data_IF_457411758624
#
_entry.id   IF_457411758624
#
_cell.length_a   1.000
_cell.length_b   1.000
_cell.length_c   1.000
_cell.angle_alpha   90.00
_cell.angle_beta   90.00
_cell.angle_gamma   90.00
#
_symmetry.space_group_name_H-M   'P 1'
#
loop_
_entity.id
_entity.type
_entity.pdbx_description
1 polymer ?
#
# COMPACT_ATOMS: atom_id res chain seq x y z
N UNK A 1 1.74 -19.91 -12.90
CA UNK A 1 2.31 -20.00 -11.28
C UNK A 1 4.24 -20.48 -11.44
N UNK A 2 5.07 -19.61 -10.71
CA UNK A 2 6.02 -19.90 -10.58
C UNK A 2 6.63 -21.19 -9.88
N UNK A 3 7.62 -21.95 -10.36
CA UNK A 3 8.55 -23.10 -9.12
C UNK A 3 9.24 -21.98 -8.38
N UNK A 4 8.78 -21.96 -7.00
CA UNK A 4 9.84 -21.15 -6.47
C UNK A 4 9.53 -22.37 -4.83
N UNK A 5 11.22 -22.63 -4.44
CA UNK A 5 11.43 -23.86 -3.70
C UNK A 5 11.30 -23.04 -2.36
N UNK A 6 9.91 -23.47 -1.36
CA UNK A 6 9.54 -22.78 -0.34
C UNK A 6 10.37 -23.55 0.91
N UNK A 7 11.82 -24.29 0.77
CA UNK A 7 12.52 -24.45 1.93
C UNK A 7 13.92 -23.37 1.84
N UNK A 8 13.84 -22.59 0.82
CA UNK A 8 14.94 -21.49 0.55
C UNK A 8 14.65 -20.20 0.84
N UNK A 9 15.30 -19.14 1.22
CA UNK A 9 15.27 -18.19 1.14
C UNK A 9 15.57 -17.65 -0.59
N UNK A 10 14.38 -16.57 -1.24
CA UNK A 10 14.28 -16.07 -2.43
C UNK A 10 14.35 -14.56 -1.84
N UNK A 11 15.02 -13.52 -3.00
CA UNK A 11 15.27 -12.47 -3.15
C UNK A 11 14.24 -12.16 -4.42
N UNK A 12 13.48 -10.78 -4.45
CA UNK A 12 12.74 -10.68 -5.72
C UNK A 12 13.30 -9.25 -5.64
N UNK A 13 13.51 -9.10 -7.50
CA UNK A 13 14.31 -7.92 -7.89
C UNK A 13 12.89 -7.10 -8.77
N UNK A 14 12.54 -5.94 -8.72
CA UNK A 14 12.59 -5.27 -10.13
C UNK A 14 13.32 -5.72 -11.53
N UNK A 15 12.68 -5.76 -12.33
CA UNK A 15 12.65 -6.04 -13.35
C UNK A 15 13.59 -7.38 -13.44
N UNK A 16 14.82 -8.10 -14.62
CA UNK A 16 16.04 -8.51 -14.21
C UNK A 16 17.22 -8.28 -13.81
N UNK A 17 16.92 -6.73 -12.98
CA UNK A 17 18.59 -6.20 -12.68
C UNK A 17 19.01 -6.97 -11.21
N UNK A 18 19.64 -7.73 -10.70
CA UNK A 18 20.22 -8.01 -9.63
C UNK A 18 21.04 -6.98 -8.31
N UNK A 19 21.42 -6.27 -9.46
CA UNK A 19 22.17 -5.56 -8.71
C UNK A 19 21.68 -4.02 -8.57
N UNK A 20 20.18 -3.65 -8.87
CA UNK A 20 19.74 -3.09 -8.65
C UNK A 20 18.71 -2.68 -7.01
N UNK A 21 17.11 -2.75 -7.42
CA UNK A 21 16.58 -2.79 -5.64
C UNK A 21 15.87 -3.89 -5.90
N UNK A 22 15.92 -4.29 -4.41
CA UNK A 22 14.84 -5.86 -3.68
C UNK A 22 13.85 -5.42 -3.28
N UNK A 23 13.07 -6.18 -3.06
CA UNK A 23 11.65 -6.02 -2.39
C UNK A 23 12.43 -6.56 -0.69
N UNK A 24 11.57 -5.54 -0.25
CA UNK A 24 11.89 -5.61 1.12
C UNK A 24 11.05 -5.37 2.39
N UNK A 25 10.55 -5.98 2.92
CA UNK A 25 9.65 -6.33 3.60
C UNK A 25 10.51 -6.60 5.31
N UNK A 26 9.98 -5.00 6.07
CA UNK A 26 10.36 -5.15 7.40
C UNK A 26 10.28 -5.79 8.32
N UNK A 27 10.41 -5.92 9.75
CA UNK A 27 10.11 -6.40 11.09
C UNK A 27 8.82 -5.79 11.27
N UNK A 28 8.18 -6.32 12.10
CA UNK A 28 6.81 -6.06 12.27
C UNK A 28 6.97 -4.74 13.35
N UNK A 29 6.47 -3.49 13.28
CA UNK A 29 6.33 -2.58 14.61
C UNK A 29 5.07 -2.19 15.54
N UNK A 30 4.57 -1.53 16.03
CA UNK A 30 3.40 -1.05 16.72
C UNK A 30 3.22 -2.45 17.24
N UNK A 31 3.81 -2.68 18.66
CA UNK A 31 3.59 -4.08 19.53
C UNK A 31 3.48 -5.10 18.18
N UNK A 32 4.55 -5.17 17.32
CA UNK A 32 4.84 -6.67 16.26
C UNK A 32 3.79 -7.04 15.70
N UNK A 33 2.60 -6.19 14.99
CA UNK A 33 1.67 -6.15 14.09
C UNK A 33 1.74 -5.77 12.49
N UNK A 34 2.45 -5.15 12.29
CA UNK A 34 2.21 -4.30 11.28
C UNK A 34 4.09 -3.36 11.00
N UNK A 35 4.30 -3.57 9.49
CA UNK A 35 5.78 -3.25 8.58
C UNK A 35 5.30 -2.67 7.61
N UNK A 36 6.35 -2.10 7.30
CA UNK A 36 6.63 -1.47 5.58
C UNK A 36 7.01 -2.80 4.50
N UNK A 37 6.66 -2.01 3.54
CA UNK A 37 7.21 -3.38 1.81
C UNK A 37 7.48 -1.79 1.25
N UNK A 38 8.94 -2.22 0.68
CA UNK A 38 8.61 -1.27 -0.52
C UNK A 38 10.28 -1.63 -1.22
N UNK A 39 10.93 -1.07 -2.13
CA UNK A 39 12.08 -1.38 -2.77
C UNK A 39 13.06 -0.60 -2.00
N UNK A 40 14.23 -1.53 -2.00
CA UNK A 40 15.32 -0.61 -1.23
C UNK A 40 16.85 -1.06 -2.20
N UNK A 41 17.67 -0.71 -2.40
CA UNK A 41 18.90 -1.25 -3.15
C UNK A 41 19.21 -2.51 -2.26
N UNK A 42 19.49 -3.41 -3.49
CA UNK A 42 19.93 -4.68 -3.38
C UNK A 42 20.82 -4.86 -2.00
N UNK A 43 21.00 -5.44 -0.47
CA UNK A 43 22.36 -5.94 -0.40
C UNK A 43 23.66 -7.07 -0.43
N UNK A 44 23.75 -6.70 -1.88
CA UNK A 44 24.65 -7.92 -2.10
C UNK A 44 25.91 -7.73 -1.97
N UNK A 45 26.43 -6.96 -0.76
CA UNK A 45 27.79 -6.98 -0.29
C UNK A 45 27.94 -7.44 1.02
N UNK A 46 28.76 -8.11 1.75
CA UNK A 46 28.84 -8.10 2.79
C UNK A 46 28.70 -10.11 2.97
N UNK A 47 29.25 -10.74 4.07
CA UNK A 47 28.40 -12.38 4.20
C UNK A 47 27.22 -12.34 4.81
N UNK A 48 26.54 -11.56 4.94
CA UNK A 48 25.21 -11.49 5.17
C UNK A 48 24.22 -10.66 4.88
N UNK A 49 23.23 -11.18 3.98
CA UNK A 49 22.33 -10.64 3.49
C UNK A 49 21.28 -10.05 4.31
N UNK A 50 21.14 -8.88 4.23
CA UNK A 50 19.87 -8.04 4.93
C UNK A 50 18.54 -9.17 4.43
N UNK A 51 18.07 -9.97 6.26
CA UNK A 51 17.09 -10.16 7.05
C UNK A 51 15.27 -9.93 5.77
N UNK A 52 15.31 -8.12 5.63
CA UNK A 52 14.36 -8.08 5.32
C UNK A 52 14.27 -8.26 3.71
N UNK A 53 15.36 -8.74 3.14
CA UNK A 53 14.97 -8.81 1.59
C UNK A 53 14.94 -10.63 1.36
N UNK A 54 15.17 -11.21 2.35
CA UNK A 54 15.23 -12.22 2.05
C UNK A 54 13.74 -12.86 2.41
N UNK A 55 13.19 -13.60 1.22
CA UNK A 55 11.38 -13.83 1.50
C UNK A 55 11.58 -15.54 1.19
N UNK A 56 10.75 -16.03 2.39
CA UNK A 56 9.56 -17.30 2.32
C UNK A 56 8.49 -17.47 1.10
N UNK A 57 8.26 -17.46 0.35
CA UNK A 57 7.67 -18.09 -0.30
C UNK A 57 6.91 -19.39 -0.33
N UNK A 58 5.57 -19.29 0.30
CA UNK A 58 5.04 -21.20 0.67
C UNK A 58 3.77 -21.34 -0.43
N UNK A 59 3.94 -22.15 -0.91
CA UNK A 59 2.72 -22.25 -1.58
C UNK A 59 1.52 -22.97 -0.89
N UNK A 60 0.65 -21.63 -0.76
CA UNK A 60 -0.54 -22.74 -0.24
C UNK A 60 -1.83 -23.26 -0.73
N UNK A 61 -2.29 -23.11 -1.99
CA UNK A 61 -2.19 -24.47 -2.86
C UNK A 61 -1.93 -24.54 -4.31
N UNK A 62 -2.78 -25.02 -5.72
CA UNK A 62 -2.33 -24.81 -7.20
C UNK A 62 -1.89 -23.50 -7.08
N UNK A 63 -2.77 -22.44 -6.39
CA UNK A 63 -3.15 -20.91 -7.17
C UNK A 63 -2.40 -19.83 -6.48
N UNK A 64 -2.58 -20.28 -5.12
CA UNK A 64 -2.12 -18.99 -4.13
C UNK A 64 -0.63 -19.42 -3.53
N UNK A 65 0.39 -18.00 -3.19
CA UNK A 65 0.95 -17.97 -2.22
C UNK A 65 0.91 -17.61 -1.16
N UNK A 66 1.47 -17.85 0.12
CA UNK A 66 1.57 -17.16 1.28
C UNK A 66 3.16 -16.44 1.39
N UNK A 67 3.47 -15.13 1.65
CA UNK A 67 4.94 -14.86 1.41
C UNK A 67 5.18 -13.93 3.03
N UNK A 68 6.68 -14.19 3.41
CA UNK A 68 7.17 -13.45 4.98
C UNK A 68 8.65 -13.02 4.64
N UNK A 69 8.78 -12.38 5.24
CA UNK A 69 10.86 -11.87 5.32
C UNK A 69 11.10 -13.01 6.38
N UNK A 70 12.63 -13.24 6.51
CA UNK A 70 12.91 -13.49 7.10
C UNK A 70 12.96 -12.50 9.12
N UNK A 71 12.98 -11.21 8.62
CA UNK A 71 12.99 -9.88 9.51
C UNK A 71 11.69 -9.67 9.94
N UNK A 72 10.41 -10.59 9.82
CA UNK A 72 9.12 -10.14 9.76
C UNK A 72 8.32 -10.90 10.64
N UNK A 73 9.25 -12.14 10.98
CA UNK A 73 9.63 -13.49 12.06
C UNK A 73 8.29 -14.19 11.05
N UNK A 74 7.97 -15.67 11.55
CA UNK A 74 7.22 -16.36 11.11
C UNK A 74 5.87 -16.36 10.48
N UNK A 75 4.81 -15.38 11.70
CA UNK A 75 3.70 -14.96 11.63
C UNK A 75 3.84 -13.22 10.40
N UNK A 76 4.57 -12.45 10.02
CA UNK A 76 4.51 -11.76 9.30
C UNK A 76 4.05 -11.78 7.69
N UNK A 77 3.15 -11.50 7.51
CA UNK A 77 2.93 -11.76 6.50
C UNK A 77 2.73 -10.73 5.34
N UNK A 78 3.10 -10.81 4.03
CA UNK A 78 2.92 -9.85 3.12
C UNK A 78 1.31 -9.70 2.72
N UNK A 79 0.93 -8.51 3.10
CA UNK A 79 -0.50 -8.82 2.96
C UNK A 79 -0.83 -7.38 2.11
N UNK A 80 -2.07 -6.74 2.27
CA UNK A 80 -2.74 -5.25 1.25
C UNK A 80 -3.70 -4.79 1.95
N UNK A 81 -3.36 -3.55 1.77
CA UNK A 81 -4.60 -2.57 2.77
C UNK A 81 -4.79 -1.37 1.82
N UNK A 82 -6.22 -1.22 2.79
CA UNK A 82 -6.84 0.21 2.28
C UNK A 82 -5.88 1.56 2.98
N UNK A 83 -5.17 2.41 2.32
CA UNK A 83 -4.49 3.22 2.28
C UNK A 83 -5.34 4.75 1.81
N UNK A 84 -5.72 5.63 2.53
CA UNK A 84 -6.39 6.60 1.93
C UNK A 84 -5.80 8.01 1.57
N UNK A 85 -4.09 7.83 1.82
CA UNK A 85 -3.70 8.67 1.02
C UNK A 85 -2.41 8.16 -0.07
N UNK A 86 -2.87 6.87 -0.75
CA UNK A 86 -2.46 6.11 -1.97
C UNK A 86 -3.35 7.12 -2.74
N UNK A 87 -2.56 7.77 -3.74
CA UNK A 87 -2.66 8.71 -4.95
C UNK A 87 -3.19 7.16 -6.32
N UNK A 88 -2.22 6.17 -6.01
CA UNK A 88 -2.75 5.09 -7.37
C UNK A 88 -3.91 4.67 -7.11
N UNK A 89 -4.70 4.91 -8.40
CA UNK A 89 -6.58 4.32 -8.14
C UNK A 89 -6.39 3.06 -7.26
N UNK A 90 -7.70 2.45 -6.89
CA UNK A 90 -7.59 1.57 -5.71
C UNK A 90 -7.15 1.63 -4.16
N UNK A 91 -5.94 2.84 -4.23
CA UNK A 91 -5.91 3.13 -3.19
C UNK A 91 -5.24 2.27 -2.02
N UNK A 92 -4.57 1.19 -2.77
CA UNK A 92 -4.05 -0.21 -1.72
C UNK A 92 -2.78 -0.65 -2.28
N UNK A 93 -1.79 -0.57 -0.70
CA UNK A 93 -0.72 -0.52 -0.97
C UNK A 93 -0.40 -2.43 -0.07
N UNK A 94 0.97 -2.86 -0.81
CA UNK A 94 1.25 -3.82 0.07
C UNK A 94 2.02 -3.78 1.44
N UNK A 95 1.34 -4.70 2.44
CA UNK A 95 2.08 -4.45 4.10
C UNK A 95 2.60 -5.53 4.54
N UNK A 96 3.47 -5.45 5.47
CA UNK A 96 3.34 -6.58 6.56
C UNK A 96 2.82 -6.63 7.46
N UNK A 97 1.86 -7.21 7.65
CA UNK A 97 1.13 -7.89 8.66
C UNK A 97 0.91 -9.01 9.47
N UNK A 98 0.90 -9.29 10.84
CA UNK A 98 1.44 -10.07 11.71
C UNK A 98 -0.41 -10.79 11.70
N UNK A 99 -0.19 -12.42 11.65
CA UNK A 99 -0.91 -13.59 11.46
C UNK A 99 -2.54 -12.93 12.54
N UNK A 100 -2.23 -12.18 13.46
CA UNK A 100 -2.49 -12.37 14.53
C UNK A 100 -3.50 -11.39 14.50
N UNK A 101 -3.79 -10.38 13.44
CA UNK A 101 -4.18 -9.13 12.64
C UNK A 101 -4.85 -9.40 11.71
N UNK A 102 -4.43 -10.58 10.91
CA UNK A 102 -4.52 -10.60 9.42
C UNK A 102 -4.58 -12.01 8.93
N UNK A 103 -5.66 -12.55 8.88
CA UNK A 103 -5.79 -13.91 8.45
C UNK A 103 -7.13 -13.73 7.45
N UNK A 104 -7.26 -13.20 6.48
CA UNK A 104 -8.25 -13.47 5.21
C UNK A 104 -7.23 -13.09 3.58
N UNK A 105 -8.18 -12.87 3.10
CA UNK A 105 -7.68 -13.03 1.17
C UNK A 105 -6.63 -12.31 1.28
N UNK A 106 -6.19 -10.89 1.51
CA UNK A 106 -5.29 -10.04 1.60
C UNK A 106 -3.58 -10.35 1.83
N UNK A 107 -3.41 -11.91 2.31
CA UNK A 107 -2.30 -12.54 2.86
C UNK A 107 -1.99 -13.37 1.29
N UNK A 108 -2.43 -13.55 0.30
CA UNK A 108 -2.86 -14.80 -0.71
C UNK A 108 -2.01 -14.00 -1.77
N UNK A 109 -1.17 -14.66 -2.57
CA UNK A 109 -0.46 -13.93 -3.95
C UNK A 109 -0.25 -15.02 -5.16
N UNK A 110 -0.94 -14.51 -6.17
CA UNK A 110 -0.32 -15.27 -7.63
C UNK A 110 0.77 -14.94 -8.11
N UNK A 111 1.49 -15.74 -8.39
CA UNK A 111 2.62 -15.21 -8.97
C UNK A 111 3.03 -15.56 -10.60
N UNK A 112 2.54 -14.80 -11.56
CA UNK A 112 2.30 -15.51 -12.74
C UNK A 112 3.29 -14.75 -13.91
N UNK A 113 3.48 -15.34 -15.00
CA UNK A 113 4.73 -15.20 -15.83
C UNK A 113 4.70 -14.00 -17.23
N UNK A 114 4.76 -13.10 -17.13
CA UNK A 114 4.76 -12.00 -18.50
C UNK A 114 4.83 -12.80 -19.87
N UNK A 115 5.65 -13.79 -19.42
CA UNK A 115 6.14 -14.49 -21.10
C UNK A 115 7.79 -13.85 -21.20
N UNK A 116 8.24 -13.20 -20.78
CA UNK A 116 9.58 -12.26 -20.62
C UNK A 116 10.62 -12.32 -20.04
N UNK A 117 10.34 -13.58 -19.35
CA UNK A 117 11.50 -14.20 -18.08
C UNK A 117 11.37 -12.75 -16.44
N UNK A 118 10.18 -13.03 -16.37
CA UNK A 118 9.56 -11.70 -15.68
C UNK A 118 8.15 -12.43 -15.09
N UNK A 119 8.09 -11.95 -13.57
CA UNK A 119 6.69 -12.40 -13.27
C UNK A 119 5.65 -10.98 -12.76
N UNK A 120 4.67 -10.90 -12.94
CA UNK A 120 3.60 -10.21 -11.85
C UNK A 120 2.85 -11.21 -10.72
N UNK A 121 2.48 -10.15 -9.90
CA UNK A 121 1.84 -10.46 -8.55
C UNK A 121 0.48 -9.90 -8.46
N UNK A 122 -0.51 -11.01 -8.62
CA UNK A 122 -1.75 -10.36 -8.28
C UNK A 122 -1.95 -10.47 -6.97
N UNK A 123 -3.35 -10.34 -6.16
CA UNK A 123 -3.71 -10.24 -4.60
C UNK A 123 -4.72 -10.73 -4.49
N UNK A 124 -5.09 -11.97 -3.38
CA UNK A 124 -6.60 -12.73 -3.75
C UNK A 124 -7.82 -11.52 -3.67
N UNK A 125 -7.65 -10.58 -2.46
CA UNK A 125 -8.34 -10.01 -2.38
C UNK A 125 -8.54 -8.44 -2.84
N UNK A 126 -7.92 -7.69 -3.98
CA UNK A 126 -7.62 -7.26 -4.64
C UNK A 126 -8.57 -7.83 -6.14
N UNK A 127 -7.94 -8.99 -6.29
CA UNK A 127 -8.48 -9.71 -7.62
C UNK A 127 -7.57 -9.39 -8.94
N UNK A 128 -8.17 -10.06 -9.77
CA UNK A 128 -7.25 -10.17 -11.42
C UNK A 128 -7.13 -8.44 -12.05
N UNK A 129 -8.01 -7.94 -11.68
CA UNK A 129 -7.88 -6.38 -12.68
C UNK A 129 -6.38 -5.44 -12.17
N UNK A 130 -5.71 -6.24 -10.54
CA UNK A 130 -4.74 -5.25 -10.24
C UNK A 130 -3.50 -5.74 -10.02
N UNK A 131 -2.68 -5.70 -10.23
CA UNK A 131 -0.79 -5.98 -10.36
C UNK A 131 -0.20 -5.26 -9.04
N UNK A 132 0.56 -5.79 -8.76
CA UNK A 132 1.29 -5.09 -7.65
C UNK A 132 2.61 -4.53 -8.63
N UNK A 133 2.95 -3.16 -8.11
CA UNK A 133 3.67 -1.88 -8.64
C UNK A 133 4.96 -1.41 -7.89
N UNK A 134 5.78 -1.28 -8.31
CA UNK A 134 6.94 -0.15 -7.61
C UNK A 134 6.51 1.04 -8.27
N UNK A 135 6.18 1.96 -7.38
CA UNK A 135 6.87 3.31 -7.96
C UNK A 135 8.00 3.71 -8.13
N UNK A 136 7.94 4.87 -8.75
CA UNK A 136 9.13 5.92 -8.60
C UNK A 136 9.81 6.00 -7.99
N UNK A 137 9.41 6.65 -6.61
CA UNK A 137 9.93 6.37 -5.37
C UNK A 137 10.61 4.96 -4.17
N UNK A 138 10.00 4.00 -5.09
CA UNK A 138 10.81 2.79 -4.41
C UNK A 138 9.22 2.55 -3.45
N UNK A 139 8.22 3.20 -3.31
CA UNK A 139 7.19 2.37 -2.34
C UNK A 139 6.58 1.84 -3.59
N UNK A 140 5.36 1.00 -3.09
CA UNK A 140 4.59 0.22 -4.19
C UNK A 140 3.29 0.42 -3.76
N UNK A 141 2.72 -0.05 -4.54
CA UNK A 141 0.73 0.18 -4.57
C UNK A 141 0.50 -1.18 -5.63
N UNK A 142 -0.94 -1.47 -5.06
CA UNK A 142 -1.79 -1.77 -6.33
C UNK A 142 -2.35 -1.44 -6.96
N UNK A 143 -2.04 -1.90 -8.51
CA UNK A 143 -2.22 -0.83 -9.91
C UNK A 143 -2.97 -1.88 -10.66
N UNK A 144 -4.26 -0.95 -11.14
CA UNK A 144 -5.02 -1.14 -12.42
C UNK A 144 -4.53 -0.76 -13.43
N UNK A 145 -3.46 -0.56 -14.00
CA UNK A 145 -2.75 -0.09 -15.05
C UNK A 145 -2.51 -1.82 -15.34
N UNK A 146 -2.39 -2.46 -15.88
CA UNK A 146 -2.71 -4.37 -15.91
C UNK A 146 -1.85 -4.48 -17.89
N UNK A 147 -1.94 -3.19 -18.23
CA UNK A 147 -1.66 -3.49 -20.07
C UNK A 147 -0.33 -3.93 -20.46
N UNK A 148 -0.02 -4.76 -21.38
CA UNK A 148 1.47 -5.29 -20.99
C UNK A 148 2.27 -4.12 -22.66
N UNK A 149 1.24 -3.69 -22.98
CA UNK A 149 1.71 -2.14 -24.07
C UNK A 149 1.60 -0.64 -23.40
N UNK A 150 2.76 -0.31 -23.16
CA UNK A 150 4.04 -0.12 -23.49
C UNK A 150 4.61 -1.09 -21.88
N UNK A 151 5.37 -1.80 -21.38
CA UNK A 151 6.56 -2.62 -21.17
C UNK A 151 6.24 -2.00 -19.73
N UNK A 152 5.26 -2.29 -18.76
CA UNK A 152 4.90 -2.11 -17.28
C UNK A 152 6.54 -2.72 -16.20
N UNK A 153 7.42 -1.47 -16.71
CA UNK A 153 9.18 -1.90 -15.48
C UNK A 153 8.47 -2.05 -13.87
N UNK A 154 7.80 -0.95 -13.50
CA UNK A 154 7.09 -1.33 -12.11
C UNK A 154 6.31 -2.26 -11.70
N UNK A 155 5.92 -3.27 -12.91
CA UNK A 155 5.46 -4.38 -12.66
C UNK A 155 6.01 -5.71 -12.52
N UNK A 156 7.01 -5.89 -13.38
CA UNK A 156 7.76 -6.85 -13.88
C UNK A 156 8.80 -7.18 -12.42
N UNK A 157 8.56 -8.46 -11.82
CA UNK A 157 9.77 -9.22 -11.07
C UNK A 157 10.49 -10.14 -11.44
N UNK A 158 11.38 -10.67 -10.91
CA UNK A 158 12.64 -11.72 -10.82
C UNK A 158 12.65 -12.37 -9.51
N UNK A 159 12.98 -13.32 -9.73
CA UNK A 159 13.49 -14.50 -7.99
C UNK A 159 14.54 -15.01 -8.29
N UNK A 160 15.49 -14.56 -7.24
CA UNK A 160 16.71 -15.87 -7.23
C UNK A 160 16.85 -16.73 -5.76
N UNK A 161 16.37 -17.36 -6.18
CA UNK A 161 17.49 -18.37 -4.94
C UNK A 161 18.19 -18.48 -4.14
N UNK A 162 18.47 -18.13 -2.81
CA UNK A 162 19.25 -18.24 -2.06
C UNK A 162 19.72 -19.24 -1.27
N UNK A 163 20.61 -19.50 -0.26
CA UNK A 163 20.12 -20.24 0.95
C UNK A 163 19.22 -21.10 1.52
N UNK A 164 19.28 -22.34 1.81
CA UNK A 164 18.33 -22.84 2.45
C UNK A 164 18.20 -22.65 3.57
N UNK A 165 17.00 -22.41 4.37
CA UNK A 165 16.07 -21.91 5.27
C UNK A 165 16.33 -23.17 6.65
N UNK A 166 17.13 -22.62 7.71
CA UNK A 166 17.59 -23.62 8.74
C UNK A 166 17.19 -23.04 9.83
N UNK A 167 15.51 -22.84 10.25
CA UNK A 167 14.92 -22.39 11.07
C UNK A 167 13.61 -23.08 11.59
N UNK A 168 13.29 -23.72 12.33
CA UNK A 168 12.53 -24.67 12.12
C UNK A 168 10.71 -23.93 12.46
N UNK A 169 11.13 -22.17 12.92
CA UNK A 169 10.09 -21.58 12.96
C UNK A 169 9.48 -21.48 11.82
N UNK A 170 9.60 -21.39 10.68
CA UNK A 170 9.58 -20.85 9.36
C UNK A 170 9.34 -22.47 8.95
N UNK A 171 8.96 -23.17 9.54
CA UNK A 171 8.58 -24.65 8.36
C UNK A 171 7.26 -24.76 8.59
N UNK A 172 6.44 -24.14 9.24
CA UNK A 172 4.72 -23.91 8.99
C UNK A 172 4.63 -22.49 8.62
N UNK A 173 3.42 -22.42 8.27
CA UNK A 173 2.27 -21.19 8.03
C UNK A 173 0.96 -21.38 8.63
N UNK A 174 0.78 -20.53 9.63
CA UNK A 174 -1.04 -20.50 9.32
C UNK A 174 -2.07 -19.57 8.59
N UNK A 175 -3.34 -20.21 8.25
CA UNK A 175 -3.77 -19.53 7.16
C UNK A 175 -5.49 -19.76 7.72
N UNK A 176 -5.98 -18.69 6.98
CA UNK A 176 -7.56 -18.42 7.48
C UNK A 176 -8.51 -20.08 7.69
N UNK A 177 -8.13 -21.06 6.69
CA UNK A 177 -9.00 -22.13 6.97
C UNK A 177 -8.30 -23.16 8.18
N UNK A 178 -7.76 -22.16 9.05
CA UNK A 178 -6.83 -23.28 10.04
C UNK A 178 -6.03 -24.20 9.64
N UNK A 179 -6.16 -24.41 8.54
CA UNK A 179 -5.26 -25.17 7.93
C UNK A 179 -3.53 -25.22 8.48
N UNK A 180 -2.89 -25.99 8.74
CA UNK A 180 -0.90 -25.30 8.74
C UNK A 180 -0.69 -26.34 7.29
N UNK A 181 -0.27 -25.62 6.35
CA UNK A 181 0.94 -25.51 5.47
C UNK A 181 1.90 -25.64 6.23
N UNK A 182 2.64 -27.16 5.55
CA UNK A 182 4.02 -27.40 6.09
C UNK A 182 5.39 -27.26 5.30
N UNK A 183 5.84 -26.53 4.97
CA UNK A 183 6.96 -25.96 4.05
C UNK A 183 8.35 -27.27 4.10
N UNK A 184 8.63 -27.70 2.79
CA UNK A 184 9.35 -28.75 3.20
C UNK A 184 11.20 -27.39 4.05
N UNK A 185 11.80 -28.75 4.91
CA UNK A 185 13.06 -28.13 5.53
C UNK A 185 13.86 -29.58 4.94
N UNK A 186 14.99 -28.60 3.98
CA UNK A 186 16.35 -29.51 4.15
C UNK A 186 17.04 -29.75 5.41
N UNK A 187 16.79 -30.83 5.77
CA UNK A 187 17.51 -31.06 6.85
C UNK A 187 19.16 -32.01 6.60
N UNK A 188 19.85 -31.07 6.47
CA UNK A 188 21.65 -32.03 5.95
C UNK A 188 21.86 -32.23 7.62
N UNK A 189 21.40 -33.49 7.72
CA UNK A 189 21.94 -34.17 9.07
C UNK A 189 23.37 -35.11 9.14
N UNK A 190 24.46 -34.07 9.18
CA UNK A 190 25.75 -34.63 9.71
C UNK A 190 25.51 -35.95 10.13
N UNK A 191 25.99 -37.45 10.11
CA UNK A 191 25.74 -38.89 10.64
C UNK A 191 26.80 -38.75 11.17
N UNK A 192 27.04 -38.62 12.76
CA UNK A 192 28.20 -39.17 13.46
C UNK A 192 27.56 -39.58 14.90
N UNK A 193 28.01 -40.87 15.11
CA UNK A 193 27.11 -41.48 16.11
C UNK A 193 27.18 -41.84 17.24
N UNK A 194 26.53 -42.50 18.09
CA UNK A 194 26.40 -43.30 19.61
C UNK A 194 25.81 -42.20 20.61
N UNK A 195 24.89 -43.30 21.69
CA UNK A 195 24.15 -42.79 22.47
C UNK A 195 24.40 -42.50 23.53
N UNK A 196 23.92 -41.95 24.55
CA UNK A 196 24.17 -42.30 25.98
C UNK A 196 23.07 -41.20 26.62
N UNK A 197 22.10 -41.27 27.45
CA UNK A 197 21.45 -40.85 28.27
C UNK A 197 21.68 -40.28 29.55
N UNK A 198 21.44 -39.13 29.94
CA UNK A 198 20.92 -39.03 31.27
C UNK A 198 20.08 -37.48 31.46
N UNK A 199 19.19 -37.93 32.02
CA UNK A 199 18.25 -36.61 33.10
C UNK A 199 18.56 -35.27 32.94
N UNK A 200 16.80 -34.85 33.06
CA UNK A 200 16.83 -33.14 33.32
C UNK A 200 17.19 -32.84 34.26
N UNK A 201 17.32 -31.16 34.83
CA UNK A 201 16.29 -30.80 35.27
C UNK A 201 15.89 -29.13 34.38
N UNK A 202 14.84 -28.66 34.90
CA UNK A 202 14.14 -27.71 34.46
C UNK A 202 14.81 -26.27 35.30
N UNK A 203 14.48 -25.08 34.13
CA UNK A 203 15.15 -24.07 35.31
C UNK A 203 13.92 -23.12 33.95
N UNK A 204 13.72 -21.52 35.01
CA UNK A 204 12.72 -21.27 34.71
C UNK A 204 13.08 -20.27 33.97
N UNK A 205 12.14 -19.49 33.01
CA UNK A 205 12.80 -18.09 32.10
C UNK A 205 13.17 -17.21 32.98
N UNK A 206 13.76 -16.08 32.35
CA UNK A 206 14.40 -15.04 32.87
C UNK A 206 15.11 -14.19 31.49
N UNK A 207 14.54 -12.83 31.00
CA UNK A 207 15.39 -12.13 29.97
C UNK A 207 16.48 -11.88 30.63
N UNK A 208 18.02 -12.09 29.65
CA UNK A 208 19.56 -11.88 30.02
C UNK A 208 19.56 -10.58 30.48
N UNK A 209 20.46 -10.14 31.23
CA UNK A 209 20.85 -9.07 32.47
C UNK A 209 21.13 -8.03 30.80
N UNK A 210 21.91 -8.57 29.98
CA UNK A 210 22.13 -7.81 28.99
C UNK A 210 20.89 -6.71 28.23
N UNK A 211 19.82 -7.36 28.09
CA UNK A 211 18.02 -6.86 27.69
C UNK A 211 18.12 -5.71 28.75
N UNK A 212 18.09 -5.69 29.56
CA UNK A 212 18.00 -4.97 30.82
C UNK A 212 19.01 -3.57 30.76
N UNK A 213 20.03 -3.68 30.40
CA UNK A 213 20.76 -2.43 30.34
C UNK A 213 20.61 -1.50 29.69
N UNK A 214 19.86 -2.34 27.79
CA UNK A 214 19.82 -1.61 27.08
C UNK A 214 18.65 -0.58 27.10
N UNK A 215 17.43 -0.58 27.82
CA UNK A 215 16.25 0.45 27.45
C UNK A 215 16.51 1.44 28.82
N UNK A 216 17.67 1.54 29.38
CA UNK A 216 17.86 2.83 30.17
C UNK A 216 18.77 4.00 29.67
N UNK A 217 19.11 4.01 28.81
CA UNK A 217 20.04 4.88 28.38
C UNK A 217 19.77 5.70 26.89
N UNK A 218 18.68 5.27 26.43
CA UNK A 218 17.49 5.58 25.48
C UNK A 218 16.79 6.67 25.18
N UNK A 219 15.71 6.56 26.58
CA UNK A 219 15.14 7.25 26.87
C UNK A 219 15.53 9.02 26.70
N UNK A 220 16.06 8.94 27.60
CA UNK A 220 16.93 10.78 27.90
C UNK A 220 16.74 11.60 26.64
N UNK A 221 17.51 11.09 25.53
CA UNK A 221 17.94 11.34 24.54
C UNK A 221 16.69 11.62 23.02
N UNK A 222 16.06 10.49 23.25
CA UNK A 222 14.14 10.16 22.46
C UNK A 222 13.75 11.25 23.02
N UNK A 223 13.51 11.27 23.99
CA UNK A 223 12.21 12.33 24.69
C UNK A 223 12.33 13.91 24.23
N UNK A 224 13.86 14.62 24.42
CA UNK A 224 14.33 15.67 23.71
C UNK A 224 14.27 15.94 22.69
N UNK A 225 14.84 15.12 21.69
CA UNK A 225 14.48 15.28 20.39
C UNK A 225 12.73 15.11 19.93
N UNK A 226 12.35 14.38 20.60
CA UNK A 226 10.52 13.97 20.41
C UNK A 226 10.01 15.61 20.94
N UNK A 227 10.20 16.27 22.30
CA UNK A 227 9.85 17.33 22.36
C UNK A 227 10.20 18.87 21.57
N UNK A 228 10.95 18.54 20.94
CA UNK A 228 12.28 19.65 20.00
C UNK A 228 11.18 19.41 18.83
N UNK A 229 11.29 18.30 18.18
CA UNK A 229 10.25 18.16 16.95
C UNK A 229 8.61 18.75 17.03
N UNK A 230 8.06 18.16 18.19
CA UNK A 230 6.67 18.48 18.58
C UNK A 230 6.85 20.14 18.61
N UNK A 231 7.55 21.05 19.30
CA UNK A 231 7.90 22.81 19.75
C UNK A 231 7.80 22.74 18.47
N UNK A 232 8.39 22.70 17.35
CA UNK A 232 9.10 23.18 16.25
C UNK A 232 7.60 23.12 15.24
N UNK A 233 7.11 21.85 15.13
CA UNK A 233 6.02 21.13 14.50
C UNK A 233 4.49 22.24 14.64
N UNK A 234 4.05 23.19 16.26
CA UNK A 234 3.40 23.71 16.59
C UNK A 234 3.79 25.18 16.78
N UNK A 235 4.82 25.56 16.65
CA UNK A 235 5.46 27.16 15.65
C UNK A 235 5.12 26.94 14.37
N UNK A 236 5.26 26.53 13.48
CA UNK A 236 4.69 26.23 12.21
C UNK A 236 4.00 25.99 11.63
N UNK A 237 2.89 25.93 12.85
CA UNK A 237 0.96 25.53 12.86
C UNK A 237 0.73 26.79 13.40
N UNK A 238 1.25 27.44 14.51
CA UNK A 238 0.89 28.70 14.74
C UNK A 238 1.64 29.96 13.86
N UNK A 239 2.35 29.67 13.22
CA UNK A 239 2.64 31.07 12.15
C UNK A 239 1.65 30.58 10.92
N UNK A 240 1.24 29.74 10.53
CA UNK A 240 0.12 29.75 9.64
C UNK A 240 -0.99 30.38 9.93
N UNK A 241 -1.63 30.39 11.28
CA UNK A 241 -2.63 31.07 11.50
C UNK A 241 -2.60 32.02 11.91
N UNK A 242 -1.64 33.18 11.66
CA UNK A 242 -1.14 34.60 11.36
C UNK A 242 -1.34 35.08 10.10
N UNK A 243 -1.40 33.81 9.20
CA UNK A 243 -1.49 34.77 7.66
C UNK A 243 -2.95 34.80 6.92
N UNK A 244 -4.12 34.60 8.06
CA UNK A 244 -5.22 35.20 7.59
C UNK A 244 -5.66 36.12 8.04
N UNK A 245 -5.30 37.71 7.57
CA UNK A 245 -5.64 39.02 7.11
C UNK A 245 -4.77 39.34 6.53
N UNK A 246 -5.83 40.09 6.05
CA UNK A 246 -5.44 41.15 4.12
C UNK A 246 -4.90 40.32 3.25
N UNK A 247 -5.35 39.71 2.38
CA UNK A 247 -5.64 39.93 0.69
C UNK A 247 -6.92 40.82 0.17
N UNK A 248 -6.25 41.67 -0.26
CA UNK A 248 -7.56 42.33 -1.25
C UNK A 248 -7.93 41.51 -2.13
N UNK A 249 -9.07 41.98 -2.60
CA UNK A 249 -10.46 41.31 -3.42
C UNK A 249 -9.55 40.93 -4.78
N UNK A 250 -8.94 40.29 -5.84
CA UNK A 250 -8.84 40.34 -7.44
C UNK A 250 -9.75 40.93 -7.79
N UNK A 251 -10.34 42.09 -8.00
CA UNK A 251 -10.77 42.73 -8.30
C UNK A 251 -10.95 42.23 -10.03
N UNK A 252 -12.11 41.72 -10.99
CA UNK A 252 -11.69 41.48 -12.36
C UNK A 252 -11.34 42.79 -12.84
N UNK A 253 -10.28 42.09 -13.58
CA UNK A 253 -9.45 43.21 -14.56
C UNK A 253 -9.86 42.32 -15.90
N UNK A 254 -11.10 43.39 -16.45
CA UNK A 254 -11.61 43.36 -17.48
C UNK A 254 -10.51 42.94 -18.58
N UNK A 255 -10.46 42.03 -19.42
CA UNK A 255 -9.84 41.75 -20.22
C UNK A 255 -9.27 43.23 -21.33
N UNK A 256 -8.28 43.77 -21.13
CA UNK A 256 -7.68 45.06 -21.29
C UNK A 256 -7.59 44.49 -23.18
N UNK A 257 -8.64 45.31 -23.89
CA UNK A 257 -8.79 46.18 -25.20
C UNK A 257 -7.42 46.08 -25.81
N UNK A 258 -7.40 45.43 -26.92
CA UNK A 258 -6.64 44.94 -28.14
C UNK A 258 -6.49 46.59 -28.82
N UNK A 259 -5.44 47.26 -29.14
CA UNK A 259 -5.42 48.43 -29.74
C UNK A 259 -5.73 48.62 -31.04
N UNK A 260 -6.92 48.99 -31.84
CA UNK A 260 -7.60 48.49 -33.07
C UNK A 260 -7.06 50.21 -33.29
N UNK A 261 -6.36 50.22 -34.44
CA UNK A 261 -5.78 50.98 -34.83
C UNK A 261 -6.69 51.06 -36.42
N UNK A 262 -6.80 52.23 -36.61
CA UNK A 262 -7.51 52.30 -38.24
C UNK A 262 -6.39 51.97 -38.87
N UNK A 263 -7.04 52.40 -40.46
CA UNK A 263 -5.66 51.86 -41.26
C UNK A 263 -4.99 53.19 -41.55
N UNK A 264 -5.33 54.40 -40.74
CA UNK A 264 -4.32 55.55 -40.79
C UNK A 264 -3.55 55.87 -39.54
N UNK A 265 -3.83 54.80 -38.51
CA UNK A 265 -3.39 54.80 -37.34
C UNK A 265 -3.52 55.58 -36.08
N UNK A 266 -4.76 55.93 -36.03
CA UNK A 266 -5.33 57.06 -34.82
C UNK A 266 -6.28 56.32 -33.95
N UNK A 267 -6.35 56.33 -32.52
CA UNK A 267 -6.80 55.57 -31.51
C UNK A 267 -8.34 56.47 -31.22
N UNK A 268 -9.42 54.96 -31.82
CA UNK A 268 -10.62 55.39 -31.31
C UNK A 268 -11.49 55.75 -30.30
N UNK A 269 -12.30 56.44 -29.68
CA UNK A 269 -12.42 56.77 -28.89
C UNK A 269 -14.16 55.76 -28.47
N UNK A 270 -14.24 55.02 -27.68
CA UNK A 270 -15.54 54.16 -27.18
C UNK A 270 -15.94 54.37 -25.73
N UNK A 271 -17.22 55.21 -25.88
CA UNK A 271 -17.98 55.47 -24.65
C UNK A 271 -18.97 53.96 -24.25
N UNK A 272 -18.73 53.85 -22.80
CA UNK A 272 -19.61 52.73 -22.39
C UNK A 272 -21.09 52.88 -21.77
N UNK A 273 -21.88 51.92 -22.40
CA UNK A 273 -23.41 51.54 -21.91
C UNK A 273 -23.43 52.00 -19.99
N UNK A 274 -24.90 52.62 -19.74
CA UNK A 274 -24.67 53.04 -18.63
C UNK A 274 -25.77 51.52 -17.72
N UNK A 275 -25.50 51.95 -16.19
CA UNK A 275 -25.39 50.75 -15.20
C UNK A 275 -27.10 50.96 -15.02
N UNK A 276 -27.91 49.57 -14.98
CA UNK A 276 -29.20 49.23 -14.02
C UNK A 276 -29.18 49.07 -12.90
N UNK A 277 -29.37 49.50 -12.05
CA UNK A 277 -29.43 49.45 -10.65
C UNK A 277 -30.53 48.31 -10.11
N UNK A 278 -29.78 47.49 -9.28
CA UNK A 278 -30.39 46.03 -8.72
C UNK A 278 -31.55 46.86 -7.09
N UNK A 279 -32.85 46.92 -7.49
CA UNK A 279 -33.50 47.16 -6.18
C UNK A 279 -34.18 45.46 -5.47
N UNK A 280 -34.01 45.32 -4.29
CA UNK A 280 -34.75 44.46 -3.41
C UNK A 280 -35.61 43.68 -4.04
N UNK A 281 -35.83 42.57 -3.45
CA UNK A 281 -37.62 41.46 -3.32
C UNK A 281 -37.56 40.76 -2.55
N UNK A 282 -37.77 40.50 -1.96
CA UNK A 282 -38.92 40.09 -0.95
C UNK A 282 -39.15 38.58 -1.00
N UNK A 283 -39.06 37.44 0.39
CA UNK A 283 -39.82 36.18 0.07
C UNK A 283 -40.92 35.90 -0.01
N UNK A 284 -41.77 35.24 -0.66
CA UNK A 284 -42.94 35.02 -0.53
C UNK A 284 -42.81 33.27 -1.81
N UNK A 285 -42.67 32.53 -0.96
CA UNK A 285 -42.90 31.21 -1.77
C UNK A 285 -44.51 30.88 -2.54
N UNK A 286 -44.64 30.64 -3.52
CA UNK A 286 -46.02 29.89 -3.66
C UNK A 286 -46.20 28.35 -4.08
N UNK A 287 -47.23 28.00 -3.30
CA UNK A 287 -47.67 26.54 -3.32
C UNK A 287 -48.29 26.22 -4.63
N UNK A 288 -48.28 24.88 -4.87
CA UNK A 288 -48.63 24.38 -6.00
C UNK A 288 -50.15 24.37 -6.02
N UNK A 289 -50.66 24.38 -6.76
CA UNK A 289 -52.50 24.04 -6.57
C UNK A 289 -53.13 22.34 -6.65
N UNK A 290 -53.49 22.33 -5.58
CA UNK A 290 -54.67 21.74 -5.00
C UNK A 290 -55.81 21.39 -6.24
N UNK A 291 -55.92 20.09 -6.64
CA UNK A 291 -57.33 19.71 -7.66
C UNK A 291 -57.72 18.76 -7.19
N UNK A 292 -59.36 19.13 -6.27
CA UNK A 292 -60.39 17.94 -6.07
C UNK A 292 -60.14 16.34 -6.45
N UNK A 293 -60.12 15.61 -5.55
CA UNK A 293 -60.48 13.98 -5.50
C UNK A 293 -62.25 13.79 -6.47
N UNK A 294 -62.18 13.32 -7.37
CA UNK A 294 -63.12 12.63 -7.63
C UNK A 294 -62.97 10.61 -8.19
N UNK A 295 -63.13 10.06 -7.33
CA UNK A 295 -63.48 8.64 -7.57
C UNK A 295 -64.91 8.25 -8.34
N UNK A 296 -64.78 7.54 -9.05
CA UNK A 296 -64.91 5.91 -9.31
C UNK A 296 -65.08 5.17 -10.40
N UNK A 297 -65.01 3.93 -10.84
CA UNK A 297 -64.70 3.46 -11.73
C UNK A 297 -64.93 2.53 -12.81
N UNK A 298 -64.23 1.99 -13.52
CA UNK A 298 -64.32 0.89 -14.68
C UNK A 298 -64.83 0.88 -16.20
N UNK A 299 -64.79 0.74 -17.49
CA UNK A 299 -64.89 -0.39 -17.20
C UNK A 299 -63.50 -0.76 -18.60
N UNK A 300 -62.91 -1.85 -19.17
CA UNK A 300 -62.34 -2.38 -20.40
C UNK A 300 -62.87 -2.30 -21.47
N UNK A 301 -63.08 -2.22 -22.42
CA UNK A 301 -63.31 -2.99 -23.81
C UNK A 301 -62.42 -3.85 -24.64
N UNK A 302 -62.34 -4.90 -24.89
CA UNK A 302 -61.93 -6.03 -25.12
C UNK A 302 -60.82 -6.03 -26.32
N UNK A 303 -59.69 -6.88 -26.20
CA UNK A 303 -59.06 -7.15 -27.65
C UNK A 303 -59.83 -7.47 -28.83
N UNK A 304 -60.11 -7.25 -30.14
CA UNK A 304 -59.99 -8.34 -30.94
C UNK A 304 -58.91 -8.10 -31.94
N UNK A 305 -58.66 -9.25 -32.67
CA UNK A 305 -57.52 -9.74 -33.90
C UNK A 305 -57.93 -9.11 -35.29
N UNK A 306 -57.46 -8.55 -35.65
CA UNK A 306 -56.97 -9.04 -36.94
C UNK A 306 -55.65 -8.07 -37.56
#
# INVERSE_FOLDING_TARGET
MANLASDHWHRIYQGGNEAGQSLTGTELFNNSVSGAVFFATTNTTGNTPNPAQLWQIVPYNSTYYVLRTKHSEPLGYLSTIYAPLEGTPGRTVPRMANASIVLDDSIFWQIEPWGDGTWYLQNAQNGSAWHLQQKPNSLMAMSSNITTTPPRNGQRFSFKQLQPIQNASFSTVITPAGTETASPLTATLATTGSPSASSSPGNTGGLSTGAKAGIGAGVGIGALILLLILGFVLLKRRKRAQKSISQPEPAYEAVGQSNYFDTEGKPVKVTPIEQIRHAELDSREPQPPELSAHRDPAELPAWNDR
#
